data_IF_772894741454
#
_entry.id   IF_772894741454
#
_cell.length_a   1.000
_cell.length_b   1.000
_cell.length_c   1.000
_cell.angle_alpha   90.00
_cell.angle_beta   90.00
_cell.angle_gamma   90.00
#
_symmetry.space_group_name_H-M   'P 1'
#
loop_
_entity.id
_entity.type
_entity.pdbx_description
1 polymer ?
#
# COMPACT_ATOMS: atom_id res chain seq x y z
N UNK A 1 -13.94 4.97 -9.03
CA UNK A 1 -13.00 4.65 -9.83
C UNK A 1 -11.95 4.67 -8.75
N UNK A 2 -11.60 3.37 -8.11
CA UNK A 2 -10.65 2.87 -6.61
C UNK A 2 -9.63 3.10 -7.45
N UNK A 3 -9.06 3.77 -6.56
CA UNK A 3 -7.50 4.28 -6.98
C UNK A 3 -6.30 2.94 -6.62
N UNK A 4 -7.12 2.19 -6.16
CA UNK A 4 -5.97 0.60 -5.57
C UNK A 4 -6.28 0.12 -6.83
N UNK A 5 -7.33 -0.08 -7.86
CA UNK A 5 -7.42 -0.98 -9.15
C UNK A 5 -6.69 0.02 -10.00
N UNK A 6 -6.69 1.21 -10.18
CA UNK A 6 -5.53 1.54 -10.84
C UNK A 6 -3.89 1.76 -10.97
N UNK A 7 -3.58 1.52 -9.50
CA UNK A 7 -2.75 1.13 -8.29
C UNK A 7 -2.01 -0.34 -9.39
N UNK A 8 -3.25 -1.32 -8.75
CA UNK A 8 -2.48 -2.29 -8.63
C UNK A 8 -2.65 -2.95 -10.56
N UNK A 9 -3.24 -1.83 -11.44
CA UNK A 9 -2.96 -2.15 -12.73
C UNK A 9 -2.22 -1.30 -13.49
N UNK A 10 -1.28 -0.25 -13.01
CA UNK A 10 -0.07 0.37 -13.22
C UNK A 10 0.71 -0.30 -12.58
N UNK A 11 1.08 -0.94 -11.91
CA UNK A 11 2.09 -1.09 -10.50
C UNK A 11 2.22 0.05 -9.89
N UNK A 12 1.46 1.00 -10.04
CA UNK A 12 1.43 1.85 -8.88
C UNK A 12 2.20 1.75 -7.47
N UNK A 13 3.57 2.66 -6.65
CA UNK A 13 4.20 2.39 -5.12
C UNK A 13 3.10 3.71 -5.24
N UNK A 14 2.63 3.32 -3.71
CA UNK A 14 1.49 4.24 -2.72
C UNK A 14 2.46 4.27 -1.61
N UNK A 15 2.88 5.63 -0.71
CA UNK A 15 2.97 5.79 0.38
C UNK A 15 1.58 4.97 1.58
N UNK A 16 2.82 5.43 2.62
CA UNK A 16 1.75 4.89 4.07
C UNK A 16 0.51 6.44 3.69
N UNK A 17 1.12 7.40 3.37
CA UNK A 17 -0.29 8.55 3.47
C UNK A 17 -1.32 8.27 2.68
N UNK A 18 -0.47 8.29 1.15
CA UNK A 18 -1.84 7.62 -0.08
C UNK A 18 -2.55 6.62 0.99
N UNK A 19 -2.12 5.73 1.05
CA UNK A 19 -3.08 4.06 1.91
C UNK A 19 -3.80 4.89 2.68
N UNK A 20 -3.10 5.72 3.50
CA UNK A 20 -3.93 6.18 4.53
C UNK A 20 -5.53 7.00 4.07
N UNK A 21 -5.65 7.87 3.47
CA UNK A 21 -6.02 8.62 2.47
C UNK A 21 -7.36 7.76 1.51
N UNK A 22 -6.64 6.31 1.54
CA UNK A 22 -7.35 5.44 0.31
C UNK A 22 -8.15 5.07 0.92
N UNK A 23 -7.93 3.81 2.19
CA UNK A 23 -8.70 3.33 2.72
C UNK A 23 -8.66 3.86 4.09
N UNK A 24 -8.56 4.36 4.63
CA UNK A 24 -8.94 5.34 6.01
C UNK A 24 -8.36 4.62 6.76
N UNK A 25 -7.17 4.10 6.30
CA UNK A 25 -6.00 3.03 7.84
C UNK A 25 -4.61 3.10 7.73
N UNK A 26 -3.82 3.80 7.93
CA UNK A 26 -2.27 3.45 8.08
C UNK A 26 -1.86 1.79 7.73
N UNK A 27 -1.05 1.75 6.21
CA UNK A 27 -0.45 0.16 6.73
C UNK A 27 0.93 0.70 7.38
N UNK A 28 0.01 -0.47 8.74
CA UNK A 28 1.65 -0.82 9.18
C UNK A 28 2.11 -2.11 9.03
N UNK A 29 3.49 -2.15 8.84
CA UNK A 29 3.98 -3.12 8.91
C UNK A 29 4.61 -3.82 10.35
N UNK A 30 4.04 -4.65 10.65
CA UNK A 30 4.32 -5.62 12.18
C UNK A 30 6.09 -5.95 11.95
N UNK A 31 6.90 -6.07 13.04
CA UNK A 31 8.05 -6.49 12.84
C UNK A 31 8.65 -7.71 12.14
N UNK A 32 9.07 -7.54 11.18
CA UNK A 32 9.35 -8.48 10.23
C UNK A 32 8.24 -9.33 9.08
N UNK A 33 7.37 -8.38 9.09
CA UNK A 33 6.24 -8.33 7.81
C UNK A 33 6.15 -6.86 7.25
N UNK A 34 6.39 -7.30 5.44
CA UNK A 34 6.31 -6.48 4.68
C UNK A 34 5.35 -6.62 4.03
N UNK A 35 3.87 -7.06 4.58
CA UNK A 35 2.91 -7.31 3.65
C UNK A 35 1.04 -7.02 4.81
N UNK A 36 0.69 -6.02 4.10
CA UNK A 36 -0.45 -5.26 5.24
C UNK A 36 -1.54 -6.20 4.02
N UNK A 37 -2.59 -6.54 4.76
CA UNK A 37 -3.97 -7.45 3.61
C UNK A 37 -4.81 -6.07 4.78
N UNK A 38 -6.03 -6.27 3.60
CA UNK A 38 -7.13 -5.52 4.21
C UNK A 38 -8.03 -5.78 3.05
N UNK A 39 -9.36 -6.46 3.37
CA UNK A 39 -10.45 -7.16 2.48
C UNK A 39 -9.12 -7.80 1.74
N UNK A 40 -10.07 -7.34 0.20
CA UNK A 40 -9.32 -7.90 -0.93
C UNK A 40 -8.23 -7.21 -1.21
N UNK A 41 -7.63 -6.71 -0.42
CA UNK A 41 -6.18 -5.91 -0.95
C UNK A 41 -5.61 -6.30 -0.10
N UNK A 42 -3.95 -6.48 -0.93
CA UNK A 42 -2.81 -6.99 -0.26
C UNK A 42 -1.67 -5.82 -0.03
N UNK A 43 -1.46 -5.38 0.26
CA UNK A 43 -0.40 -3.91 0.25
C UNK A 43 1.16 -4.75 0.51
N UNK A 44 1.99 -4.27 -0.28
CA UNK A 44 3.75 -5.00 -0.04
C UNK A 44 4.71 -3.75 0.21
N UNK A 45 4.99 -3.96 0.94
CA UNK A 45 6.20 -2.97 1.34
C UNK A 45 7.30 -3.46 0.55
N UNK A 46 7.63 -2.27 -0.87
CA UNK A 46 8.47 -2.55 -1.33
C UNK A 46 9.88 -2.10 -1.59
N UNK A 47 9.78 -1.04 -0.62
CA UNK A 47 10.90 -0.09 -0.17
C UNK A 47 10.84 1.63 0.98
N UNK A 48 11.53 2.38 0.41
CA UNK A 48 11.13 3.47 0.86
C UNK A 48 11.05 4.11 -0.06
N UNK A 49 9.46 5.19 -0.36
CA UNK A 49 9.62 6.59 -0.88
C UNK A 49 9.96 7.56 -0.22
N UNK A 50 11.08 8.08 -0.69
CA UNK A 50 12.08 9.34 0.22
C UNK A 50 11.71 8.89 1.82
N UNK A 51 10.81 9.60 2.51
CA UNK A 51 10.69 9.68 3.71
C UNK A 51 9.61 8.33 4.21
N UNK A 52 8.87 8.39 3.67
CA UNK A 52 7.99 6.92 3.35
C UNK A 52 7.95 5.90 3.06
N UNK A 53 7.25 4.94 3.31
CA UNK A 53 7.34 3.24 3.05
C UNK A 53 6.76 2.93 1.71
N UNK A 54 7.78 2.99 0.98
CA UNK A 54 6.66 2.59 -0.89
C UNK A 54 5.75 1.15 -0.57
N UNK A 55 4.89 0.97 -1.30
CA UNK A 55 3.84 0.24 -1.02
C UNK A 55 3.24 -0.38 -2.43
N UNK A 56 3.09 -1.63 -2.12
CA UNK A 56 2.60 -1.96 -4.02
C UNK A 56 1.57 -2.32 -3.57
N UNK A 57 0.34 -2.51 -4.55
CA UNK A 57 -1.01 -2.80 -4.12
C UNK A 57 -1.26 -4.18 -5.11
N UNK A 58 -1.78 -5.47 -4.72
CA UNK A 58 -2.09 -5.97 -5.24
C UNK A 58 -3.68 -6.84 -4.37
N UNK A 59 -4.07 -7.42 -5.39
CA UNK A 59 -5.55 -8.56 -5.04
C UNK A 59 -5.52 -9.78 -4.85
#
# INVERSE_FOLDING_TARGET
MDILERAQSANWLLTSEEIEQLIGVKPKCEAGKEIFQRGCWIFTKVGKMGLQTAWKVSK
#
